data_IF_897645145134
#
_entry.id   IF_897645145134
#
_cell.length_a   1.000
_cell.length_b   1.000
_cell.length_c   1.000
_cell.angle_alpha   90.00
_cell.angle_beta   90.00
_cell.angle_gamma   90.00
#
_symmetry.space_group_name_H-M   'P 1'
#
loop_
_entity.id
_entity.type
_entity.pdbx_description
1 polymer ?
#
# COMPACT_ATOMS: atom_id res chain seq x y z
N UNK A 1 -31.20 -4.37 23.30
CA UNK A 1 -30.10 -4.63 21.56
C UNK A 1 -28.94 -4.49 22.26
N UNK A 2 -27.95 -5.90 21.83
CA UNK A 2 -26.86 -5.20 22.16
C UNK A 2 -26.15 -4.44 21.24
N UNK A 3 -25.28 -3.24 21.71
CA UNK A 3 -25.04 -2.50 20.89
C UNK A 3 -23.67 -2.98 19.83
N UNK A 4 -23.75 -2.90 18.89
CA UNK A 4 -23.05 -3.34 17.87
C UNK A 4 -21.56 -2.45 18.61
N UNK A 5 -20.37 -2.99 18.69
CA UNK A 5 -19.15 -2.44 19.07
C UNK A 5 -18.90 -1.98 17.16
N UNK A 6 -18.90 -0.51 17.57
CA UNK A 6 -18.61 -0.24 15.84
C UNK A 6 -17.45 -0.16 15.98
N UNK A 7 -16.94 -1.11 14.77
CA UNK A 7 -15.99 -1.59 14.32
C UNK A 7 -14.79 -0.56 14.46
N UNK A 8 -13.38 -0.93 15.18
CA UNK A 8 -11.96 -0.19 15.12
C UNK A 8 -11.70 0.47 13.77
N UNK A 9 -12.01 1.60 13.32
CA UNK A 9 -11.89 2.08 12.39
C UNK A 9 -10.16 2.93 12.60
N UNK A 10 -9.13 1.87 11.51
CA UNK A 10 -8.23 2.80 12.23
C UNK A 10 -7.45 3.76 10.85
N UNK A 11 -6.85 4.70 11.40
CA UNK A 11 -5.97 5.59 10.06
C UNK A 11 -4.65 5.02 10.27
N UNK A 12 -4.43 5.08 9.04
CA UNK A 12 -2.84 4.68 8.50
C UNK A 12 -2.32 6.04 7.93
N UNK A 13 -1.45 6.79 8.04
CA UNK A 13 -1.00 8.04 7.18
C UNK A 13 0.53 7.80 7.09
N UNK A 14 0.99 8.17 6.05
CA UNK A 14 2.68 8.36 5.31
C UNK A 14 3.09 9.51 4.22
N UNK A 15 4.22 9.65 4.57
CA UNK A 15 4.90 10.67 4.21
C UNK A 15 6.30 10.46 3.92
N UNK A 16 6.95 11.29 2.50
CA UNK A 16 8.56 10.42 2.22
C UNK A 16 8.25 11.48 0.62
N UNK A 17 9.70 10.81 0.06
CA UNK A 17 10.04 11.24 -1.48
C UNK A 17 10.49 10.08 -2.30
N UNK A 18 10.14 10.54 -3.44
CA UNK A 18 10.15 9.94 -4.58
C UNK A 18 11.72 10.41 -5.37
N UNK A 19 12.73 9.74 -5.45
CA UNK A 19 13.29 9.84 -6.57
C UNK A 19 12.52 10.76 -7.58
N UNK A 20 12.63 12.15 -8.31
CA UNK A 20 12.27 12.99 -9.03
C UNK A 20 12.55 12.64 -10.13
N UNK A 21 11.70 12.38 -11.16
CA UNK A 21 12.09 12.04 -12.71
C UNK A 21 12.79 13.36 -13.47
N UNK A 22 13.59 12.67 -14.13
CA UNK A 22 14.35 13.35 -14.93
C UNK A 22 13.57 14.42 -15.84
N UNK A 23 13.89 15.70 -16.41
CA UNK A 23 13.50 16.87 -17.14
C UNK A 23 12.67 16.16 -18.49
N UNK A 24 13.25 15.23 -18.96
CA UNK A 24 13.01 14.53 -19.84
C UNK A 24 12.17 13.52 -20.10
N UNK A 25 12.53 12.58 -18.59
CA UNK A 25 11.26 11.55 -18.38
C UNK A 25 9.76 13.08 -18.25
N UNK A 26 9.70 13.64 -17.32
CA UNK A 26 8.86 14.52 -17.50
C UNK A 26 8.16 15.11 -18.94
N UNK A 27 8.91 15.70 -19.29
CA UNK A 27 8.31 16.08 -21.00
C UNK A 27 8.04 14.97 -21.28
N UNK A 28 8.14 13.73 -21.64
CA UNK A 28 7.43 12.65 -22.12
C UNK A 28 6.25 11.98 -20.91
N UNK A 29 5.85 12.15 -20.76
CA UNK A 29 4.54 11.96 -19.98
C UNK A 29 3.09 12.59 -20.60
N UNK A 30 2.26 11.86 -21.06
CA UNK A 30 1.05 12.76 -21.40
C UNK A 30 0.51 13.44 -20.40
N UNK A 31 -0.61 14.38 -21.08
CA UNK A 31 -1.05 14.57 -20.62
C UNK A 31 -2.30 13.96 -19.62
N UNK A 32 -3.47 14.81 -18.50
CA UNK A 32 -3.93 13.42 -17.42
C UNK A 32 -3.78 12.58 -16.78
N UNK A 33 -2.28 12.36 -16.13
CA UNK A 33 -2.06 11.69 -15.36
C UNK A 33 -2.99 11.42 -14.27
N UNK A 34 -3.26 13.04 -13.65
CA UNK A 34 -3.46 13.13 -12.31
C UNK A 34 -2.71 13.87 -11.47
N UNK A 35 -1.10 14.12 -12.17
CA UNK A 35 -0.36 15.29 -11.72
C UNK A 35 0.33 16.14 -12.63
N UNK A 36 0.76 17.14 -11.89
CA UNK A 36 1.37 18.41 -12.66
C UNK A 36 2.97 17.82 -12.55
N UNK A 37 3.76 18.16 -13.84
CA UNK A 37 4.72 17.88 -13.87
C UNK A 37 5.28 18.66 -12.68
N UNK A 38 5.06 19.63 -12.07
CA UNK A 38 5.95 20.20 -11.02
C UNK A 38 5.80 19.30 -10.00
N UNK A 39 4.48 18.91 -9.54
CA UNK A 39 4.59 18.39 -8.20
C UNK A 39 5.50 16.71 -8.41
N UNK A 40 5.65 16.19 -9.85
CA UNK A 40 6.13 14.65 -9.63
C UNK A 40 7.57 15.54 -9.74
N UNK A 41 8.25 16.76 -10.25
CA UNK A 41 9.56 17.16 -9.99
C UNK A 41 10.11 17.37 -8.49
N UNK A 42 8.57 17.83 -7.58
CA UNK A 42 9.20 18.14 -5.88
C UNK A 42 9.39 16.94 -5.50
N UNK A 43 8.74 15.70 -6.35
CA UNK A 43 9.13 14.11 -5.25
C UNK A 43 8.42 14.01 -4.37
N UNK A 44 7.97 14.92 -3.54
CA UNK A 44 7.76 15.49 -2.02
C UNK A 44 6.23 14.22 -2.06
N UNK A 45 5.73 13.32 -1.62
CA UNK A 45 4.37 13.08 -1.46
C UNK A 45 3.96 12.48 -0.16
N UNK A 46 2.56 12.39 0.80
CA UNK A 46 2.30 11.97 1.31
C UNK A 46 0.87 10.93 0.71
N UNK A 47 0.36 10.25 1.88
CA UNK A 47 -0.79 9.56 1.60
C UNK A 47 -1.47 9.37 3.04
N UNK A 48 -2.69 9.08 3.10
CA UNK A 48 -4.12 8.37 4.00
C UNK A 48 -4.91 7.31 4.02
N UNK A 49 -4.45 6.14 4.96
CA UNK A 49 -5.78 5.51 4.49
C UNK A 49 -6.84 5.58 5.91
N UNK A 50 -8.11 5.12 5.80
CA UNK A 50 -8.78 4.57 6.67
C UNK A 50 -9.33 3.10 6.25
N UNK A 51 -9.12 2.58 7.10
CA UNK A 51 -9.42 1.41 6.85
C UNK A 51 -10.61 0.32 7.83
N UNK A 52 -11.39 -0.50 7.88
CA UNK A 52 -12.16 -1.71 8.99
C UNK A 52 -12.07 -2.74 9.15
N UNK A 53 -10.82 -2.77 10.74
CA UNK A 53 -10.12 -4.04 10.70
C UNK A 53 -11.51 -5.42 11.05
N UNK A 54 -12.64 -5.03 10.94
CA UNK A 54 -13.77 -6.18 11.41
C UNK A 54 -13.94 -6.73 10.24
N UNK A 55 -13.32 -6.20 8.99
CA UNK A 55 -13.56 -6.72 7.88
C UNK A 55 -13.20 -8.45 7.83
N UNK A 56 -13.69 -8.97 7.30
CA UNK A 56 -13.04 -10.92 7.05
C UNK A 56 -12.52 -10.90 6.17
N UNK A 57 -11.12 -11.77 5.92
CA UNK A 57 -11.41 -12.33 5.05
C UNK A 57 -11.78 -12.66 3.91
N UNK A 58 -11.29 -13.02 2.63
CA UNK A 58 -11.93 -13.32 1.46
C UNK A 58 -11.10 -14.95 0.89
N UNK A 59 -10.15 -14.99 0.99
CA UNK A 59 -8.94 -15.19 0.38
C UNK A 59 -9.34 -17.09 0.86
N UNK A 60 -9.18 -17.71 -0.35
CA UNK A 60 -8.95 -19.32 0.28
C UNK A 60 -7.73 -19.81 0.21
N UNK A 61 -6.71 -18.85 0.25
CA UNK A 61 -5.70 -19.44 0.32
C UNK A 61 -5.08 -19.34 1.94
N UNK A 62 -4.70 -19.94 2.94
CA UNK A 62 -4.77 -20.00 4.67
C UNK A 62 -3.06 -19.02 4.86
N UNK A 63 -2.64 -18.53 3.88
CA UNK A 63 -1.55 -18.10 3.84
C UNK A 63 -1.33 -16.72 3.35
N UNK A 64 -2.50 -16.24 2.67
CA UNK A 64 -3.00 -14.96 1.82
C UNK A 64 -3.45 -14.61 2.49
N UNK A 65 -3.92 -13.59 3.20
CA UNK A 65 -5.63 -12.55 3.88
C UNK A 65 -5.55 -11.33 2.75
N UNK A 66 -7.10 -11.77 2.28
CA UNK A 66 -7.51 -10.29 1.19
C UNK A 66 -8.80 -9.85 1.72
N UNK A 67 -8.43 -8.40 2.54
CA UNK A 67 -9.54 -7.36 3.20
C UNK A 67 -10.25 -6.72 1.87
N UNK A 68 -10.78 -7.43 0.82
CA UNK A 68 -11.36 -6.13 0.24
C UNK A 68 -12.64 -5.94 0.72
N UNK A 69 -13.10 -4.21 0.71
CA UNK A 69 -13.68 -3.32 0.95
C UNK A 69 -12.88 -3.11 2.54
N UNK A 70 -12.26 -3.07 3.16
CA UNK A 70 -11.70 -3.00 4.90
C UNK A 70 -11.61 -1.42 4.17
N UNK A 71 -10.87 -1.16 3.19
CA UNK A 71 -10.62 0.49 2.88
C UNK A 71 -11.84 1.22 2.78
N UNK A 72 -12.25 2.56 3.66
CA UNK A 72 -12.84 3.40 3.54
C UNK A 72 -12.45 4.46 2.98
N UNK A 73 -11.22 5.20 2.99
CA UNK A 73 -10.49 6.00 2.29
C UNK A 73 -9.17 6.05 2.24
N UNK A 74 -9.17 6.17 0.85
CA UNK A 74 -7.66 6.43 0.34
C UNK A 74 -6.93 7.56 -0.56
N UNK A 75 -6.38 8.39 0.41
CA UNK A 75 -5.83 9.41 -0.57
C UNK A 75 -4.26 9.91 -0.93
N UNK A 76 -3.90 9.96 -2.03
CA UNK A 76 -2.37 10.45 -2.06
C UNK A 76 -2.54 11.68 -2.57
N UNK A 77 -1.31 12.19 -2.09
CA UNK A 77 -0.89 13.26 -2.27
C UNK A 77 0.66 13.61 -2.85
N UNK A 78 1.03 14.37 -4.13
CA UNK A 78 1.98 14.49 -4.79
C UNK A 78 2.21 15.90 -4.86
N UNK A 79 3.34 16.41 -4.05
CA UNK A 79 3.43 18.11 -4.00
C UNK A 79 1.91 18.96 -3.83
N UNK A 80 0.77 19.13 -4.77
CA UNK A 80 -0.36 19.80 -4.41
C UNK A 80 -1.20 19.07 -5.22
N UNK A 81 -0.98 18.37 -6.24
CA UNK A 81 -1.68 17.26 -7.15
C UNK A 81 -2.10 16.48 -5.58
N UNK A 82 -3.63 16.45 -5.66
CA UNK A 82 -4.59 15.20 -4.80
C UNK A 82 -4.99 14.12 -5.57
N UNK A 83 -4.85 12.88 -5.22
CA UNK A 83 -5.71 12.06 -5.70
C UNK A 83 -6.35 11.26 -5.10
N UNK A 84 -7.45 11.14 -4.61
CA UNK A 84 -8.26 10.25 -4.13
C UNK A 84 -8.74 8.80 -4.54
N UNK A 85 -8.03 7.98 -4.02
CA UNK A 85 -8.06 6.70 -4.93
C UNK A 85 -9.86 5.74 -4.87
N UNK A 86 -9.87 5.17 -5.94
CA UNK A 86 -11.13 4.27 -5.59
C UNK A 86 -10.99 3.46 -4.46
N UNK A 87 -11.84 2.97 -3.42
CA UNK A 87 -12.05 2.67 -2.37
C UNK A 87 -12.45 0.93 -2.83
N UNK A 88 -13.40 0.82 -3.78
CA UNK A 88 -13.97 -0.57 -4.17
C UNK A 88 -12.84 -1.37 -5.13
N UNK A 89 -11.52 -0.48 -5.04
CA UNK A 89 -10.54 -1.37 -6.05
C UNK A 89 -9.35 -1.12 -5.35
N UNK A 90 -9.43 -1.07 -3.48
CA UNK A 90 -8.91 -0.90 -3.07
C UNK A 90 -8.91 -1.98 -2.08
N UNK A 91 -7.69 -2.75 -1.27
CA UNK A 91 -7.69 -3.84 -0.79
C UNK A 91 -6.25 -3.72 0.29
N UNK A 92 -6.29 -4.61 1.51
CA UNK A 92 -5.38 -4.77 2.27
C UNK A 92 -5.18 -6.52 1.48
N UNK A 93 -3.69 -6.52 1.84
CA UNK A 93 -3.53 -8.12 1.52
C UNK A 93 -1.94 -8.59 2.51
N UNK A 94 -2.49 -9.28 3.65
CA UNK A 94 -1.32 -10.23 4.42
C UNK A 94 -1.12 -11.28 3.65
N UNK A 95 0.59 -11.60 4.09
CA UNK A 95 0.62 -12.80 3.50
C UNK A 95 1.56 -13.38 4.60
N UNK A 96 1.52 -13.94 5.02
CA UNK A 96 2.45 -15.38 6.37
C UNK A 96 3.09 -16.20 6.57
N UNK A 97 3.99 -15.29 4.63
CA UNK A 97 4.93 -16.91 3.91
C UNK A 97 4.52 -17.00 2.92
N UNK A 98 3.06 -17.35 2.30
CA UNK A 98 2.25 -17.54 1.19
C UNK A 98 3.10 -18.68 0.75
N UNK A 99 2.12 -19.63 -0.03
CA UNK A 99 2.38 -20.24 -1.42
C UNK A 99 2.90 -19.68 -2.63
N UNK A 100 4.48 -19.69 -2.44
CA UNK A 100 5.40 -19.35 -3.31
C UNK A 100 6.71 -18.46 -3.03
N UNK A 101 6.68 -17.87 -1.53
CA UNK A 101 8.01 -17.17 -1.00
C UNK A 101 7.95 -17.30 0.37
N UNK A 102 7.78 -19.21 1.13
CA UNK A 102 7.73 -19.35 2.55
C UNK A 102 8.72 -18.59 3.48
N UNK A 103 9.96 -17.74 2.91
CA UNK A 103 10.75 -17.07 3.61
C UNK A 103 10.12 -15.57 3.63
N UNK A 104 9.91 -15.46 2.92
CA UNK A 104 8.63 -13.63 3.00
C UNK A 104 7.17 -14.08 3.63
N UNK A 105 7.18 -13.10 4.61
CA UNK A 105 5.71 -12.32 5.18
C UNK A 105 5.69 -10.99 4.56
N UNK A 106 4.36 -10.08 4.68
CA UNK A 106 3.86 -9.25 3.71
C UNK A 106 2.69 -8.32 4.46
N UNK A 107 2.62 -7.09 4.83
CA UNK A 107 1.51 -6.31 4.72
C UNK A 107 1.45 -5.41 3.60
N UNK A 108 0.54 -5.33 2.67
CA UNK A 108 0.65 -4.52 1.47
C UNK A 108 -0.67 -3.30 1.45
N UNK A 109 -1.19 -2.43 1.27
CA UNK A 109 -2.38 -1.47 1.11
C UNK A 109 -1.74 -1.40 0.14
N UNK A 110 -3.34 -1.58 -1.02
CA UNK A 110 -3.01 -1.63 -2.29
C UNK A 110 -4.61 -0.79 -3.23
N UNK A 111 -4.38 0.10 -4.46
CA UNK A 111 -5.36 0.33 -4.58
C UNK A 111 -5.07 0.91 -6.55
N UNK A 112 -5.85 0.45 -7.22
CA UNK A 112 -6.25 0.77 -8.58
C UNK A 112 -7.11 1.88 -8.70
N UNK A 113 -7.07 2.71 -9.55
CA UNK A 113 -7.48 4.06 -10.58
C UNK A 113 -7.50 3.72 -11.67
N UNK A 114 -8.75 3.85 -12.73
CA UNK A 114 -8.83 4.10 -13.89
C UNK A 114 -8.83 5.66 -14.56
N UNK A 115 -7.65 5.85 -14.88
CA UNK A 115 -7.35 7.56 -15.09
C UNK A 115 -7.70 7.53 -16.88
N UNK A 116 -7.56 8.57 -17.52
CA UNK A 116 -7.20 9.09 -18.77
C UNK A 116 -6.39 8.68 -19.40
N UNK A 117 -4.92 8.22 -18.88
CA UNK A 117 -3.94 8.18 -19.31
C UNK A 117 -3.20 6.66 -19.35
N UNK A 118 -4.60 5.66 -18.45
CA UNK A 118 -4.08 4.40 -18.36
C UNK A 118 -4.86 3.82 -16.87
N UNK A 119 -4.11 2.91 -16.38
CA UNK A 119 -4.31 2.46 -14.88
C UNK A 119 -3.36 3.15 -13.81
N UNK A 120 -3.28 3.99 -12.91
CA UNK A 120 -3.14 3.98 -11.88
C UNK A 120 -3.09 2.88 -10.85
N UNK A 121 -1.82 2.72 -10.34
CA UNK A 121 -1.65 1.78 -9.31
C UNK A 121 -1.03 2.87 -8.14
N UNK A 122 -1.62 2.30 -7.02
CA UNK A 122 -0.93 2.59 -5.64
C UNK A 122 -0.57 1.21 -4.28
N UNK A 123 0.66 1.06 -4.24
CA UNK A 123 0.93 0.31 -2.97
C UNK A 123 2.15 0.47 -2.09
N UNK A 124 0.97 0.36 -0.55
CA UNK A 124 2.18 1.16 0.48
C UNK A 124 2.41 -0.49 0.64
N UNK A 125 3.66 -1.31 1.02
CA UNK A 125 4.20 -2.16 1.71
C UNK A 125 4.93 -2.49 2.19
N UNK A 126 5.00 -3.41 3.04
CA UNK A 126 6.31 -3.55 4.31
C UNK A 126 6.95 -5.70 4.18
N UNK A 127 8.21 -5.55 4.22
CA UNK A 127 8.30 -6.95 3.91
C UNK A 127 8.99 -7.86 4.58
N UNK A 128 9.08 -8.61 5.81
CA UNK A 128 9.94 -9.34 6.13
C UNK A 128 10.11 -10.68 5.71
N UNK A 129 11.46 -10.53 4.91
CA UNK A 129 12.56 -11.61 3.90
C UNK A 129 13.20 -12.01 5.22
N UNK A 130 13.65 -13.51 5.11
CA UNK A 130 15.03 -13.83 5.37
C UNK A 130 15.63 -15.12 4.52
N UNK A 131 16.60 -15.44 4.33
CA UNK A 131 17.40 -16.00 4.22
C UNK A 131 16.64 -17.49 3.20
N UNK A 132 17.26 -17.90 1.87
CA UNK A 132 16.28 -18.95 1.22
C UNK A 132 16.55 -20.27 2.68
N UNK A 133 15.48 -20.87 2.88
CA UNK A 133 15.54 -22.31 3.82
C UNK A 133 14.75 -22.10 4.97
N UNK A 134 14.61 -20.54 5.54
CA UNK A 134 13.88 -20.28 6.68
C UNK A 134 12.34 -19.87 6.16
N UNK A 135 11.29 -21.11 7.05
CA UNK A 135 9.66 -20.81 6.71
C UNK A 135 9.26 -19.88 7.87
N UNK A 136 8.76 -19.22 7.26
CA UNK A 136 8.00 -18.15 8.13
C UNK A 136 6.84 -18.04 8.74
N UNK A 137 6.21 -19.67 8.04
CA UNK A 137 4.56 -19.74 7.95
C UNK A 137 4.62 -20.50 9.79
N UNK A 138 5.86 -20.70 10.56
CA UNK A 138 6.05 -21.06 11.54
C UNK A 138 6.75 -20.18 12.60
N UNK A 139 7.19 -20.80 13.73
CA UNK A 139 8.13 -19.75 15.03
C UNK A 139 8.59 -18.96 14.52
N UNK A 140 9.23 -18.95 13.31
CA UNK A 140 10.06 -17.93 13.02
C UNK A 140 9.55 -16.93 12.29
N UNK A 141 8.59 -16.68 11.78
CA UNK A 141 7.25 -15.79 11.65
C UNK A 141 7.39 -14.73 12.57
N UNK A 142 6.71 -13.67 12.04
CA UNK A 142 6.51 -12.43 12.89
C UNK A 142 4.84 -12.42 12.38
N UNK A 143 4.34 -12.59 11.28
CA UNK A 143 3.01 -12.74 11.30
C UNK A 143 2.24 -13.98 11.79
N UNK A 144 1.54 -14.48 12.45
CA UNK A 144 1.02 -15.72 13.20
C UNK A 144 0.18 -16.30 11.92
N UNK A 145 -0.41 -15.89 11.69
CA UNK A 145 -1.18 -16.21 10.29
C UNK A 145 -1.55 -14.85 9.65
N UNK A 146 -2.25 -15.63 8.52
CA UNK A 146 -3.29 -15.08 7.45
C UNK A 146 -3.95 -13.39 7.60
N UNK A 147 -4.49 -13.91 8.88
CA UNK A 147 -5.20 -12.66 9.60
C UNK A 147 -4.75 -11.05 9.84
N UNK A 148 -5.74 -10.22 9.80
CA UNK A 148 -5.14 -8.97 9.73
C UNK A 148 -4.86 -8.79 10.55
N UNK A 149 -3.35 -8.01 10.88
CA UNK A 149 -2.63 -7.82 12.53
C UNK A 149 -3.17 -6.38 12.82
N UNK A 150 -3.22 -6.73 14.19
CA UNK A 150 -3.30 -5.31 15.27
C UNK A 150 -2.25 -4.17 14.53
N UNK A 151 -3.50 -2.51 14.38
CA UNK A 151 -2.93 -1.96 13.20
C UNK A 151 -1.43 -1.34 14.05
N UNK A 152 -0.92 -1.56 14.86
CA UNK A 152 0.67 -0.91 15.06
C UNK A 152 1.67 -2.32 14.04
N UNK A 153 1.50 -3.76 14.46
CA UNK A 153 1.86 -4.26 13.36
C UNK A 153 1.91 -3.94 12.18
N UNK A 154 0.36 -3.54 11.55
CA UNK A 154 0.18 -3.01 9.91
C UNK A 154 0.87 -1.93 9.95
N UNK A 155 1.22 -1.25 10.35
CA UNK A 155 2.33 0.49 10.58
C UNK A 155 4.00 0.06 11.00
N UNK A 156 4.41 -1.11 11.65
CA UNK A 156 5.71 -0.99 12.10
C UNK A 156 6.07 -2.92 12.25
N UNK A 157 5.71 -3.51 11.02
CA UNK A 157 6.44 -5.33 10.46
C UNK A 157 7.71 -4.59 11.02
N UNK A 158 8.14 -5.91 11.57
CA UNK A 158 9.76 -5.71 11.94
C UNK A 158 10.18 -6.38 10.39
N UNK A 159 11.48 -5.01 9.70
CA UNK A 159 12.28 -5.47 8.56
C UNK A 159 13.30 -5.61 8.81
N UNK A 160 14.39 -6.57 8.10
CA UNK A 160 15.60 -6.98 8.26
C UNK A 160 16.34 -5.62 7.27
N UNK A 161 15.59 -4.60 6.39
CA UNK A 161 16.38 -3.86 5.49
C UNK A 161 15.69 -2.36 5.73
N UNK A 162 15.61 -1.16 5.33
CA UNK A 162 15.07 -0.13 5.32
C UNK A 162 14.24 -0.13 4.03
N UNK A 163 14.49 -0.88 2.68
CA UNK A 163 14.12 -0.87 1.34
C UNK A 163 13.14 -1.73 1.81
N UNK A 164 12.65 -2.84 2.56
CA UNK A 164 11.58 -3.58 2.84
C UNK A 164 10.40 -3.03 2.71
N UNK A 165 10.33 -1.82 3.28
CA UNK A 165 9.17 -0.86 3.86
C UNK A 165 9.10 0.33 2.30
N UNK A 166 8.11 -0.03 1.32
CA UNK A 166 8.29 1.10 0.06
C UNK A 166 7.05 1.62 -0.20
N UNK A 167 6.71 2.65 -0.81
CA UNK A 167 5.32 3.41 -1.17
C UNK A 167 6.01 3.13 -3.04
N UNK A 168 5.22 2.27 -3.71
CA UNK A 168 5.24 2.05 -5.20
C UNK A 168 3.52 3.18 -5.19
N UNK A 169 4.15 4.04 -6.59
CA UNK A 169 3.42 4.66 -7.21
C UNK A 169 3.62 4.22 -8.98
N UNK A 170 2.61 3.85 -9.31
CA UNK A 170 2.71 2.97 -11.03
C UNK A 170 2.12 4.04 -12.16
N UNK A 171 1.70 4.43 -13.31
CA UNK A 171 1.08 4.74 -14.32
C UNK A 171 1.60 3.80 -15.53
N UNK A 172 0.18 2.13 -15.98
CA UNK A 172 0.51 1.66 -16.75
C UNK A 172 -0.56 2.31 -18.11
N UNK A 173 -0.15 2.37 -18.95
CA UNK A 173 -0.65 2.51 -20.63
C UNK A 173 -1.56 1.46 -20.62
N UNK A 174 -2.91 2.32 -21.77
CA UNK A 174 -3.77 1.12 -21.84
C UNK A 174 -3.11 0.14 -23.24
N UNK A 175 -2.97 -1.23 -22.44
CA UNK A 175 -2.22 -1.66 -23.59
C UNK A 175 -1.09 -2.30 -23.54
N UNK A 176 -0.29 -1.32 -23.32
CA UNK A 176 0.86 -1.12 -23.16
C UNK A 176 1.70 -2.75 -22.05
N UNK A 177 2.92 -2.73 -22.56
CA UNK A 177 4.12 -3.76 -21.90
C UNK A 177 4.58 -2.58 -20.38
N UNK A 178 5.08 -1.34 -20.95
CA UNK A 178 5.70 -0.86 -20.24
C UNK A 178 5.54 0.51 -19.57
N UNK A 179 5.36 0.85 -18.02
CA UNK A 179 4.68 1.86 -17.33
C UNK A 179 5.05 3.04 -18.04
N UNK A 180 4.61 4.19 -18.10
CA UNK A 180 4.27 5.20 -18.41
C UNK A 180 5.04 6.23 -17.39
N UNK A 181 4.67 5.82 -15.42
CA UNK A 181 5.48 6.28 -14.84
C UNK A 181 5.40 5.13 -13.72
N UNK A 182 7.17 4.95 -13.21
CA UNK A 182 6.76 4.39 -12.24
C UNK A 182 7.95 5.40 -10.98
N UNK A 183 7.49 5.17 -9.62
CA UNK A 183 7.97 5.76 -8.68
C UNK A 183 7.92 4.96 -7.36
N UNK A 184 8.89 4.78 -6.59
CA UNK A 184 8.83 4.06 -5.65
C UNK A 184 9.72 4.52 -4.55
N UNK A 185 9.79 4.37 -3.47
CA UNK A 185 10.16 5.24 -2.57
C UNK A 185 10.51 4.21 -1.20
N UNK A 186 11.42 4.07 -0.34
CA UNK A 186 11.38 3.31 0.88
C UNK A 186 11.94 4.50 1.92
N UNK A 187 12.43 5.74 1.99
CA UNK A 187 12.60 7.21 2.89
C UNK A 187 11.33 7.50 3.18
N UNK A 188 10.60 6.84 3.99
CA UNK A 188 9.24 6.96 4.53
C UNK A 188 8.68 7.14 5.92
N UNK A 189 8.44 7.96 6.61
CA UNK A 189 7.58 8.01 7.68
C UNK A 189 6.47 7.55 7.88
N UNK A 190 5.67 6.41 8.33
CA UNK A 190 4.45 5.98 8.33
C UNK A 190 4.11 6.11 10.37
N UNK A 191 2.89 6.07 10.54
CA UNK A 191 1.79 6.00 11.54
C UNK A 191 0.57 4.90 11.29
N UNK A 192 0.30 4.69 12.38
CA UNK A 192 -1.27 3.72 12.42
C UNK A 192 -1.58 4.38 14.24
N UNK A 193 -3.11 4.75 13.77
CA UNK A 193 -3.68 5.15 15.12
C UNK A 193 -5.57 4.61 14.88
N UNK A 194 -6.16 4.22 16.03
CA UNK A 194 -7.59 4.33 15.98
C UNK A 194 -7.98 5.61 15.76
N UNK A 195 -8.92 5.50 14.17
CA UNK A 195 -9.14 6.84 14.47
C UNK A 195 -10.51 7.18 15.04
N UNK A 196 -10.38 8.19 15.53
CA UNK A 196 -10.72 8.99 16.42
C UNK A 196 -12.42 9.51 15.94
N UNK A 197 -13.80 9.33 17.02
CA UNK A 197 -14.61 10.24 16.06
C UNK A 197 -14.42 11.82 15.61
N UNK A 198 -15.20 12.03 14.60
CA UNK A 198 -15.11 13.53 14.38
C UNK A 198 -15.71 14.31 16.14
#
# INVERSE_FOLDING_TARGET
MPRTSVAAEISLSGSGSFKPPSAEQLAALPAGLGFSQADLASGHWSFSVRYDDSIPDTDPDPYVGRYVGAIRAFRLVVGSSTVDLPVNQAQIVVSDGGLGFPNRESIRLQARATIPSGILRLSWIQVNQQPQGTDLRGPAGLLPSDALPAYAMVANLATASPFDRYLELRIDPPGGSRPLLYLSSSKLSVTARPATAP
#
